data_IF_320226755976
#
_entry.id   IF_320226755976
#
_cell.length_a   1.000
_cell.length_b   1.000
_cell.length_c   1.000
_cell.angle_alpha   90.00
_cell.angle_beta   90.00
_cell.angle_gamma   90.00
#
_symmetry.space_group_name_H-M   'P 1'
#
loop_
_entity.id
_entity.type
_entity.pdbx_description
1 polymer ?
#
# COMPACT_ATOMS: atom_id res chain seq x y z
N UNK A 1 -9.32 0.97 -14.91
CA UNK A 1 -10.58 1.80 -14.92
C UNK A 1 -10.01 3.16 -14.89
N UNK A 2 -9.08 3.51 -16.01
CA UNK A 2 -8.57 5.00 -16.23
C UNK A 2 -9.87 6.29 -16.45
N UNK A 3 -10.12 6.40 -14.69
CA UNK A 3 -10.87 7.65 -14.71
C UNK A 3 -9.92 8.97 -14.35
N UNK A 4 -9.51 9.60 -15.15
CA UNK A 4 -8.75 11.16 -14.55
C UNK A 4 -9.32 11.54 -13.75
N UNK A 5 -8.76 11.10 -12.28
CA UNK A 5 -9.36 11.85 -11.17
C UNK A 5 -8.68 12.91 -11.03
N UNK A 6 -9.50 13.87 -11.17
CA UNK A 6 -8.74 15.30 -10.57
C UNK A 6 -8.38 15.18 -9.02
N UNK A 7 -7.54 16.08 -8.83
CA UNK A 7 -7.25 16.17 -7.41
C UNK A 7 -8.40 16.76 -6.35
N UNK A 8 -9.03 17.26 -6.83
CA UNK A 8 -10.84 17.57 -6.38
C UNK A 8 -11.36 16.12 -5.60
N UNK A 9 -11.30 14.84 -6.56
CA UNK A 9 -12.18 14.02 -6.76
C UNK A 9 -11.46 12.82 -5.84
N UNK A 10 -10.15 13.08 -5.27
CA UNK A 10 -9.12 12.32 -4.80
C UNK A 10 -9.83 12.71 -3.26
N UNK A 11 -10.70 11.66 -2.82
CA UNK A 11 -11.38 11.86 -1.68
C UNK A 11 -10.33 10.83 -0.94
N UNK A 12 -10.44 11.46 0.68
CA UNK A 12 -10.21 10.38 1.69
C UNK A 12 -10.66 9.06 1.44
N UNK A 13 -10.06 7.97 1.94
CA UNK A 13 -10.05 7.14 1.38
C UNK A 13 -11.15 5.95 2.13
N UNK A 14 -12.39 5.81 1.66
CA UNK A 14 -13.39 4.80 2.22
C UNK A 14 -12.84 3.58 2.25
N UNK A 15 -12.95 3.01 3.68
CA UNK A 15 -12.05 1.79 3.56
C UNK A 15 -13.54 0.69 3.37
N UNK A 16 -14.49 0.82 3.38
CA UNK A 16 -15.26 0.19 3.06
C UNK A 16 -15.90 0.08 1.68
N UNK A 17 -15.87 0.96 1.28
CA UNK A 17 -15.45 1.37 -0.58
C UNK A 17 -14.61 0.34 -0.92
N UNK A 18 -13.25 0.58 -0.63
CA UNK A 18 -12.32 0.21 -0.94
C UNK A 18 -12.59 -1.55 -1.25
N UNK A 19 -12.80 -2.15 -0.18
CA UNK A 19 -13.17 -3.40 0.16
C UNK A 19 -14.29 -3.63 -0.62
N UNK A 20 -15.46 -3.43 -0.76
CA UNK A 20 -16.58 -3.43 -2.00
C UNK A 20 -16.07 -3.62 -3.31
N UNK A 21 -15.45 -2.90 -4.11
CA UNK A 21 -14.41 -2.67 -5.20
C UNK A 21 -13.47 -3.99 -4.97
N UNK A 22 -12.78 -4.05 -4.13
CA UNK A 22 -11.84 -5.10 -4.42
C UNK A 22 -12.78 -6.93 -4.54
N UNK A 23 -13.80 -6.43 -3.89
CA UNK A 23 -15.02 -7.85 -4.14
C UNK A 23 -15.14 -7.90 -5.36
N UNK A 24 -15.93 -6.81 -5.77
CA UNK A 24 -16.07 -6.65 -7.09
C UNK A 24 -15.37 -6.80 -8.26
N UNK A 25 -14.61 -6.52 -8.01
CA UNK A 25 -13.64 -6.73 -9.65
C UNK A 25 -12.91 -7.86 -9.19
N UNK A 26 -12.27 -8.63 -8.00
CA UNK A 26 -11.87 -9.90 -7.94
C UNK A 26 -12.82 -10.95 -8.44
N UNK A 27 -13.96 -10.86 -8.21
CA UNK A 27 -14.81 -11.92 -7.80
C UNK A 27 -15.37 -11.82 -9.29
N UNK A 28 -15.44 -10.79 -9.93
CA UNK A 28 -16.16 -10.50 -11.26
C UNK A 28 -15.32 -10.96 -12.04
N UNK A 29 -14.68 -10.53 -12.23
CA UNK A 29 -12.99 -10.85 -13.15
C UNK A 29 -12.76 -12.29 -13.02
N UNK A 30 -12.87 -13.53 -12.00
CA UNK A 30 -13.04 -14.56 -11.60
C UNK A 30 -13.87 -15.62 -12.50
N UNK A 31 -14.91 -14.95 -12.53
CA UNK A 31 -16.67 -15.94 -12.49
C UNK A 31 -16.28 -15.44 -14.28
N UNK A 32 -15.93 -14.64 -14.89
CA UNK A 32 -15.63 -14.58 -16.20
C UNK A 32 -14.35 -14.60 -16.93
N UNK A 33 -13.09 -15.43 -16.40
CA UNK A 33 -12.15 -15.89 -16.71
C UNK A 33 -11.36 -14.87 -17.17
N UNK A 34 -11.68 -13.81 -16.38
CA UNK A 34 -10.68 -12.43 -16.61
C UNK A 34 -9.54 -12.42 -15.80
N UNK A 35 -8.68 -11.26 -15.35
CA UNK A 35 -7.36 -11.41 -14.68
C UNK A 35 -6.88 -9.75 -14.50
N UNK A 36 -7.29 -9.54 -13.16
CA UNK A 36 -6.59 -8.13 -12.48
C UNK A 36 -5.53 -7.79 -12.74
N UNK A 37 -5.06 -6.26 -12.85
CA UNK A 37 -3.90 -5.44 -12.44
C UNK A 37 -4.18 -5.07 -11.36
N UNK A 38 -3.11 -5.19 -10.81
CA UNK A 38 -3.04 -4.48 -9.22
C UNK A 38 -1.99 -3.81 -8.92
N UNK A 39 -2.48 -2.79 -8.76
CA UNK A 39 -1.36 -1.62 -7.96
C UNK A 39 -1.95 -1.00 -6.86
N UNK A 40 -1.19 -0.01 -6.23
CA UNK A 40 -1.24 0.44 -5.78
C UNK A 40 -1.31 2.39 -6.04
N UNK A 41 0.06 2.20 -6.42
CA UNK A 41 0.51 3.65 -7.05
C UNK A 41 0.60 3.75 -8.46
N UNK A 42 0.65 4.77 -8.95
CA UNK A 42 0.88 5.00 -10.27
C UNK A 42 1.42 6.42 -10.13
N UNK A 43 1.68 7.55 -11.35
CA UNK A 43 2.27 8.69 -11.60
C UNK A 43 1.63 9.43 -11.54
N UNK A 44 -0.08 9.45 -11.22
CA UNK A 44 -1.34 10.15 -11.17
C UNK A 44 -2.01 10.20 -9.74
N UNK A 45 -1.29 9.36 -8.87
CA UNK A 45 -1.60 9.04 -7.32
C UNK A 45 -0.90 9.27 -6.40
N UNK A 46 -1.55 9.88 -5.09
CA UNK A 46 -0.14 10.47 -4.42
C UNK A 46 0.15 8.68 -3.41
N UNK A 47 0.93 8.62 -2.72
CA UNK A 47 2.24 7.60 -2.45
C UNK A 47 1.12 7.08 -1.26
N UNK A 48 1.19 5.57 -1.43
CA UNK A 48 -0.35 4.52 -0.67
C UNK A 48 -0.11 4.83 0.74
N UNK A 49 1.55 4.70 1.02
CA UNK A 49 1.36 4.43 2.60
C UNK A 49 1.11 5.81 3.58
N UNK A 50 1.34 6.97 2.36
CA UNK A 50 0.48 8.26 2.77
C UNK A 50 -0.73 8.18 3.15
N UNK A 51 -1.81 7.74 1.96
CA UNK A 51 -2.89 7.26 1.71
C UNK A 51 -3.74 6.70 3.08
N UNK A 52 -3.24 5.63 2.88
CA UNK A 52 -3.85 4.00 3.76
C UNK A 52 -2.71 4.07 4.92
N UNK A 53 -1.65 4.04 5.18
CA UNK A 53 -0.53 3.62 5.58
C UNK A 53 -0.59 4.40 7.12
N UNK A 54 0.78 4.48 7.62
CA UNK A 54 1.13 5.43 8.78
C UNK A 54 2.39 5.62 8.17
N UNK A 55 2.50 6.70 8.19
CA UNK A 55 4.33 7.16 7.83
C UNK A 55 5.26 7.84 8.89
N UNK A 56 4.98 7.42 10.41
CA UNK A 56 5.18 7.45 11.55
C UNK A 56 6.01 6.17 11.88
N UNK A 57 4.76 6.34 13.06
CA UNK A 57 5.33 4.69 14.13
C UNK A 57 5.18 3.32 13.64
N UNK A 58 4.22 3.05 12.98
CA UNK A 58 4.34 2.31 12.01
C UNK A 58 4.29 2.00 10.19
N UNK A 59 5.38 3.38 10.35
CA UNK A 59 5.77 3.05 8.80
C UNK A 59 5.90 1.86 7.93
N UNK A 60 6.84 1.03 8.86
CA UNK A 60 7.23 -0.23 7.92
C UNK A 60 5.60 -1.47 8.11
N UNK A 61 5.24 -1.50 8.93
CA UNK A 61 4.45 -2.28 9.22
C UNK A 61 3.49 -2.06 8.21
N UNK A 62 3.04 -1.08 8.06
CA UNK A 62 1.45 -0.21 7.19
C UNK A 62 2.18 -0.65 6.03
N UNK A 63 3.35 -0.11 5.05
CA UNK A 63 3.82 -0.62 4.16
C UNK A 63 3.73 -1.78 3.59
N UNK A 64 4.08 -2.99 4.67
CA UNK A 64 3.97 -4.17 3.90
C UNK A 64 3.01 -5.15 4.23
N UNK A 65 2.11 -4.36 5.06
CA UNK A 65 0.25 -4.84 5.20
C UNK A 65 -0.24 -4.31 3.70
N UNK A 66 0.21 -2.92 3.30
CA UNK A 66 -0.12 -2.64 2.05
C UNK A 66 0.10 -3.83 0.76
N UNK A 67 1.40 -3.98 0.90
CA UNK A 67 1.61 -4.48 -0.61
C UNK A 67 1.17 -6.33 -0.37
N UNK A 68 1.32 -7.14 0.90
CA UNK A 68 0.61 -8.33 0.89
C UNK A 68 -0.84 -8.10 0.31
N UNK A 69 -1.56 -7.27 1.29
CA UNK A 69 -2.80 -6.89 0.95
C UNK A 69 -3.67 -7.01 -0.86
N UNK A 70 -2.54 -6.81 -1.13
CA UNK A 70 -2.71 -6.76 -2.89
C UNK A 70 -1.97 -7.67 -4.00
N UNK A 71 -0.46 -7.93 -3.34
CA UNK A 71 -0.13 -8.89 -3.93
C UNK A 71 -0.24 -10.15 -3.88
N UNK A 72 -1.00 -10.96 -3.10
CA UNK A 72 -1.44 -11.93 -3.02
C UNK A 72 -2.82 -12.36 -3.47
N UNK A 73 -3.58 -11.03 -4.19
CA UNK A 73 -4.39 -11.27 -4.53
C UNK A 73 -4.55 -12.01 -6.12
N UNK A 74 -5.85 -12.41 -6.64
CA UNK A 74 -5.90 -13.31 -7.97
C UNK A 74 -5.36 -11.75 -8.97
N UNK A 75 -4.54 -11.82 -9.67
CA UNK A 75 -4.05 -10.93 -10.72
C UNK A 75 -2.61 -10.07 -10.72
N UNK A 76 -1.80 -9.65 -11.98
CA UNK A 76 -0.75 -9.29 -12.47
C UNK A 76 -0.58 -7.61 -11.57
N UNK A 77 0.28 -8.28 -10.38
CA UNK A 77 0.66 -6.78 -9.17
C UNK A 77 2.31 -6.37 -10.57
N UNK A 78 1.80 -4.65 -10.12
CA UNK A 78 2.73 -3.56 -10.99
C UNK A 78 3.07 -2.70 -9.55
N UNK A 79 4.43 -3.17 -9.06
CA UNK A 79 5.29 -2.14 -8.21
C UNK A 79 5.53 -0.47 -8.85
N UNK A 80 4.75 0.33 -8.63
CA UNK A 80 5.32 1.70 -8.64
C UNK A 80 6.71 1.98 -8.10
N UNK A 81 7.90 2.74 -8.55
CA UNK A 81 8.92 3.16 -8.24
C UNK A 81 8.53 3.55 -6.95
N UNK A 82 9.73 3.31 -5.40
CA UNK A 82 9.49 3.83 -4.39
C UNK A 82 8.65 2.96 -3.83
N UNK A 83 7.35 2.40 -3.70
CA UNK A 83 6.85 1.72 -2.99
C UNK A 83 7.63 0.43 -2.15
N UNK A 84 8.38 -0.47 -3.03
CA UNK A 84 9.14 -1.21 -2.50
C UNK A 84 10.22 -0.63 -1.57
N UNK A 85 10.88 0.74 -1.37
CA UNK A 85 11.08 1.03 -0.09
C UNK A 85 10.26 2.49 0.89
N UNK A 86 9.07 1.95 0.71
CA UNK A 86 7.82 2.48 0.88
C UNK A 86 8.07 4.83 1.07
N UNK A 87 8.32 4.76 0.33
CA UNK A 87 8.43 6.76 0.18
C UNK A 87 7.25 6.87 0.40
N UNK A 88 6.73 8.17 1.17
CA UNK A 88 5.81 8.64 1.60
C UNK A 88 5.34 9.76 0.55
N UNK A 89 4.81 10.64 0.95
CA UNK A 89 4.27 11.86 -0.04
C UNK A 89 5.47 12.98 0.20
N UNK A 90 5.68 13.78 -0.78
CA UNK A 90 7.01 14.35 -0.53
C UNK A 90 6.81 15.52 0.62
N UNK A 91 5.57 15.68 0.90
CA UNK A 91 5.47 17.06 2.15
C UNK A 91 6.05 18.52 1.64
N UNK A 92 5.78 19.08 0.13
CA UNK A 92 6.46 20.38 0.10
C UNK A 92 5.82 21.78 0.73
N UNK A 93 6.71 22.26 0.83
CA UNK A 93 5.93 23.66 2.02
C UNK A 93 5.54 24.57 0.86
N UNK A 94 6.03 24.94 -0.09
CA UNK A 94 5.79 26.08 -0.94
C UNK A 94 5.12 25.38 -2.49
N UNK A 95 4.13 26.33 -2.65
CA UNK A 95 3.62 26.29 -4.14
C UNK A 95 4.97 26.00 -5.16
N UNK A 96 6.07 27.11 -5.11
CA UNK A 96 6.97 26.60 -5.94
C UNK A 96 7.56 25.55 -6.46
N UNK A 97 7.67 24.35 -5.57
CA UNK A 97 8.06 22.84 -5.19
C UNK A 97 7.11 22.52 -5.96
N UNK A 98 5.83 22.54 -6.31
CA UNK A 98 4.97 21.82 -7.21
C UNK A 98 5.13 22.13 -8.61
N UNK A 99 5.29 21.09 -9.67
CA UNK A 99 5.28 21.25 -11.33
C UNK A 99 4.23 20.95 -11.85
N UNK A 100 3.33 19.91 -11.22
CA UNK A 100 1.87 19.83 -11.83
C UNK A 100 1.82 20.85 -11.98
N UNK A 101 0.46 21.11 -13.60
CA UNK A 101 0.07 22.48 -13.72
C UNK A 101 -1.78 21.36 -12.85
N UNK A 102 -2.32 20.74 -12.99
CA UNK A 102 -3.24 20.50 -12.17
C UNK A 102 -3.26 21.05 -10.45
N UNK A 103 -1.86 20.44 -9.63
CA UNK A 103 -1.84 21.32 -8.68
C UNK A 103 -2.29 23.05 -8.68
N UNK A 104 -1.11 23.26 -9.49
CA UNK A 104 -0.64 24.87 -9.69
C UNK A 104 -2.39 25.49 -9.51
N UNK A 105 -3.24 24.78 -10.60
CA UNK A 105 -4.49 25.67 -10.84
C UNK A 105 -5.29 25.23 -9.62
N UNK A 106 -5.44 24.06 -9.57
CA UNK A 106 -6.36 23.89 -8.34
C UNK A 106 -5.95 24.58 -7.12
N UNK A 107 -4.20 24.70 -6.49
CA UNK A 107 -3.88 26.24 -5.62
C UNK A 107 -4.80 27.39 -5.34
N UNK A 108 -5.29 27.99 -6.75
CA UNK A 108 -5.33 29.27 -7.10
C UNK A 108 -7.21 28.85 -7.18
N UNK A 109 -7.63 28.02 -7.29
CA UNK A 109 -8.88 27.37 -7.10
C UNK A 109 -9.16 27.65 -5.42
N UNK A 110 -8.73 26.95 -4.52
CA UNK A 110 -8.37 27.36 -2.92
C UNK A 110 -8.22 28.38 -2.65
N UNK A 111 -7.24 29.14 -3.01
CA UNK A 111 -7.72 30.70 -2.56
C UNK A 111 -8.55 31.41 -2.84
N UNK A 112 -9.30 31.47 -3.91
CA UNK A 112 -10.03 31.89 -4.43
C UNK A 112 -11.41 31.25 -4.08
N UNK A 113 -11.70 30.54 -3.22
CA UNK A 113 -12.47 29.55 -2.27
C UNK A 113 -12.51 30.01 -1.17
N UNK A 114 -11.66 30.69 -0.55
CA UNK A 114 -11.26 31.56 0.50
C UNK A 114 -10.37 30.89 1.38
N UNK A 115 -9.77 29.95 1.18
CA UNK A 115 -8.73 28.98 1.99
C UNK A 115 -7.57 29.75 2.51
N UNK A 116 -6.57 29.61 3.39
CA UNK A 116 -5.13 30.07 3.50
C UNK A 116 -3.98 29.85 2.54
N UNK A 117 -3.27 30.18 2.52
CA UNK A 117 -2.17 29.61 1.58
C UNK A 117 -1.62 28.27 2.32
N UNK A 118 -1.71 27.80 3.65
CA UNK A 118 -1.31 26.40 4.77
C UNK A 118 -2.10 25.90 4.29
N UNK A 119 -3.33 25.90 4.19
CA UNK A 119 -4.92 24.99 3.95
C UNK A 119 -4.63 24.32 2.36
N UNK A 120 -3.99 25.69 1.28
CA UNK A 120 -4.10 24.95 0.18
C UNK A 120 -2.61 23.90 -0.34
N UNK A 121 -1.44 24.36 0.71
CA UNK A 121 -0.33 23.51 0.53
C UNK A 121 -0.71 22.48 1.46
N UNK A 122 -1.46 22.26 2.13
CA UNK A 122 -1.51 21.15 3.42
C UNK A 122 -2.62 20.01 2.19
N UNK A 123 -3.32 20.53 1.25
CA UNK A 123 -4.74 20.11 0.91
C UNK A 123 -3.27 19.53 -0.84
N UNK A 124 -2.37 19.82 -1.15
CA UNK A 124 -1.62 19.12 -2.36
C UNK A 124 -0.83 18.25 -1.47
N UNK A 125 -0.47 18.43 -0.55
CA UNK A 125 0.16 17.73 0.32
C UNK A 125 -0.12 16.23 0.14
N UNK A 126 -1.62 16.21 0.48
CA UNK A 126 -2.04 15.16 0.53
C UNK A 126 -2.27 14.40 -0.92
N UNK A 127 -2.92 14.94 -1.88
CA UNK A 127 -3.87 15.19 -3.31
C UNK A 127 -3.12 15.04 -4.42
N UNK A 128 -1.94 16.22 -4.51
CA UNK A 128 -1.06 16.18 -5.38
C UNK A 128 -0.13 14.96 -6.29
N UNK A 129 -0.58 14.98 -7.19
CA UNK A 129 0.12 13.72 -8.19
C UNK A 129 1.79 14.18 -8.24
N UNK A 130 2.36 14.94 -7.73
CA UNK A 130 3.99 15.27 -7.72
C UNK A 130 4.41 14.07 -6.19
N UNK A 131 2.99 13.50 -5.78
CA UNK A 131 3.65 13.07 -4.96
C UNK A 131 4.36 11.92 -5.01
N UNK A 132 4.29 11.07 -6.22
CA UNK A 132 4.46 10.24 -7.03
C UNK A 132 5.78 10.51 -7.74
N UNK A 133 5.78 11.84 -8.08
CA UNK A 133 6.70 12.02 -9.47
C UNK A 133 7.95 12.59 -8.83
N UNK A 134 8.30 12.20 -7.76
CA UNK A 134 9.47 12.60 -7.25
C UNK A 134 10.65 11.90 -7.66
N UNK A 135 12.07 12.15 -7.98
CA UNK A 135 13.18 11.56 -7.92
C UNK A 135 12.99 10.14 -6.84
N UNK A 136 13.44 8.94 -7.50
CA UNK A 136 13.72 7.66 -6.15
C UNK A 136 14.69 7.90 -5.53
N UNK A 137 14.71 7.56 -4.34
CA UNK A 137 15.90 7.47 -3.26
C UNK A 137 16.20 6.82 -3.59
N UNK A 138 17.96 6.66 -4.23
CA UNK A 138 18.63 5.92 -4.09
C UNK A 138 19.85 5.43 -2.32
N UNK A 139 20.24 6.66 -2.01
CA UNK A 139 20.88 6.97 -1.27
C UNK A 139 20.83 8.38 -0.08
N UNK A 140 21.63 8.38 1.04
CA UNK A 140 21.86 9.68 1.25
C UNK A 140 22.42 10.83 1.27
N UNK A 141 23.14 10.74 0.03
CA UNK A 141 23.79 11.81 -0.78
C UNK A 141 22.67 12.70 -1.31
N UNK A 142 23.41 14.03 -1.94
CA UNK A 142 23.20 15.06 -2.52
C UNK A 142 22.11 14.68 -3.55
N UNK A 143 20.80 15.12 -3.68
CA UNK A 143 19.86 14.72 -4.61
C UNK A 143 19.27 13.44 -4.35
N UNK A 144 19.53 12.95 -3.55
CA UNK A 144 18.85 10.92 -3.24
C UNK A 144 20.01 10.29 -3.92
N UNK A 145 21.40 10.64 -4.22
CA UNK A 145 22.27 9.91 -5.22
C UNK A 145 21.53 9.91 -7.19
N UNK A 146 20.72 10.64 -6.74
CA UNK A 146 19.60 10.35 -8.37
C UNK A 146 20.35 10.92 -9.27
N UNK A 147 20.62 12.00 -8.92
CA UNK A 147 21.36 13.12 -10.13
C UNK A 147 22.58 13.95 -9.61
N UNK A 148 23.52 13.95 -10.63
CA UNK A 148 24.84 15.12 -10.05
C UNK A 148 24.37 16.48 -10.50
N UNK A 149 23.04 16.67 -10.63
CA UNK A 149 22.50 17.96 -10.94
C UNK A 149 20.92 18.55 -10.81
N UNK A 150 20.70 19.62 -9.98
CA UNK A 150 19.28 19.62 -9.39
C UNK A 150 18.38 18.99 -10.36
N UNK A 151 17.33 18.14 -10.06
CA UNK A 151 16.34 17.37 -10.64
C UNK A 151 15.64 18.64 -11.38
N UNK A 152 14.42 18.21 -11.96
CA UNK A 152 13.06 19.20 -12.22
C UNK A 152 12.10 19.56 -11.09
N UNK A 153 12.14 18.46 -10.46
CA UNK A 153 11.14 18.39 -8.80
C UNK A 153 12.10 18.10 -8.12
N UNK A 154 11.62 18.56 -6.91
CA UNK A 154 12.59 18.24 -5.67
C UNK A 154 12.52 17.21 -5.23
N UNK A 155 13.75 16.46 -4.84
CA UNK A 155 13.93 15.55 -3.47
C UNK A 155 13.41 15.81 -2.23
N UNK A 156 12.05 15.09 -1.49
CA UNK A 156 11.48 15.12 -0.37
C UNK A 156 12.84 14.97 0.78
N UNK A 157 12.48 16.05 1.83
CA UNK A 157 13.52 16.15 2.70
C UNK A 157 13.69 14.45 3.31
N UNK A 158 12.88 13.70 3.29
CA UNK A 158 12.73 12.15 3.97
C UNK A 158 13.81 11.06 3.31
N UNK A 159 14.90 11.88 2.12
CA UNK A 159 15.64 10.73 1.64
C UNK A 159 16.91 10.46 2.19
N UNK A 160 17.20 11.17 3.48
CA UNK A 160 18.62 10.85 4.16
C UNK A 160 18.03 9.71 5.12
N UNK A 161 16.46 9.57 5.93
CA UNK A 161 16.46 8.29 6.54
C UNK A 161 15.55 7.03 5.37
N UNK A 162 14.74 7.51 4.58
CA UNK A 162 14.05 6.32 3.96
C UNK A 162 14.72 6.04 2.19
N UNK A 163 15.40 5.65 1.94
CA UNK A 163 16.30 4.97 0.64
C UNK A 163 16.81 3.56 0.24
N UNK A 164 16.92 3.21 -0.80
CA UNK A 164 17.22 1.56 -1.10
C UNK A 164 18.56 1.53 -0.63
N UNK A 165 19.77 2.22 0.08
CA UNK A 165 20.80 2.00 0.49
C UNK A 165 20.72 1.93 1.87
N UNK A 166 19.37 2.28 2.32
CA UNK A 166 19.36 1.82 3.92
C UNK A 166 18.59 0.61 4.04
N UNK A 167 17.49 0.60 2.92
CA UNK A 167 16.66 -0.59 3.21
C UNK A 167 17.46 -1.82 2.68
N UNK A 168 18.37 -2.06 1.84
CA UNK A 168 19.20 -3.18 1.48
C UNK A 168 20.36 -3.54 2.81
N UNK A 169 20.51 -2.82 3.77
CA UNK A 169 21.01 -3.02 5.12
C UNK A 169 20.25 -3.70 6.06
N UNK A 170 19.16 -3.54 6.01
CA UNK A 170 18.00 -4.34 7.05
C UNK A 170 17.51 -5.41 6.26
N UNK A 171 17.65 -6.52 6.82
CA UNK A 171 16.86 -7.75 6.25
C UNK A 171 15.37 -7.82 7.11
N UNK A 172 14.68 -7.18 7.41
CA UNK A 172 13.65 -7.23 8.14
C UNK A 172 12.95 -5.58 7.38
N UNK A 173 13.30 -5.28 6.22
CA UNK A 173 13.17 -4.10 5.46
C UNK A 173 11.84 -4.49 4.54
N UNK A 174 11.16 -2.92 3.92
CA UNK A 174 9.97 -2.82 2.97
C UNK A 174 10.52 -4.07 1.92
N UNK A 175 11.58 -3.68 1.36
CA UNK A 175 12.50 -3.92 0.25
C UNK A 175 12.38 -5.90 0.09
N UNK A 176 13.09 -6.40 1.18
CA UNK A 176 13.04 -7.49 1.42
C UNK A 176 11.94 -8.30 1.90
N UNK A 177 10.88 -7.34 1.95
CA UNK A 177 9.50 -8.01 1.99
C UNK A 177 8.64 -8.33 0.74
N UNK A 178 8.59 -7.25 -0.08
CA UNK A 178 8.45 -7.23 -1.59
C UNK A 178 9.02 -8.37 -1.96
N UNK A 179 10.85 -8.26 -2.11
CA UNK A 179 11.35 -9.63 -2.81
C UNK A 179 10.85 -10.86 -2.33
N UNK A 180 10.13 -11.37 -1.02
CA UNK A 180 10.08 -12.53 -0.25
C UNK A 180 8.18 -12.82 -0.89
N UNK A 181 7.71 -11.25 -1.23
CA UNK A 181 5.92 -11.70 -2.00
C UNK A 181 6.13 -12.27 -2.89
N UNK A 182 7.09 -11.23 -4.10
CA UNK A 182 7.83 -11.92 -5.37
C UNK A 182 8.31 -12.97 -5.53
N UNK A 183 9.36 -14.02 -4.76
CA UNK A 183 9.51 -15.11 -4.76
C UNK A 183 8.23 -16.09 -4.28
N UNK A 184 7.50 -15.90 -3.12
CA UNK A 184 6.28 -16.51 -2.83
C UNK A 184 5.18 -16.61 -4.00
N UNK A 185 5.09 -15.77 -4.82
CA UNK A 185 4.09 -15.59 -5.98
C UNK A 185 4.89 -16.22 -7.05
N UNK A 186 6.30 -16.71 -7.29
CA UNK A 186 7.01 -17.79 -8.47
C UNK A 186 6.74 -18.86 -8.07
N UNK A 187 6.84 -19.33 -6.75
CA UNK A 187 6.83 -20.64 -6.00
C UNK A 187 5.62 -21.43 -5.78
N UNK A 188 4.49 -20.63 -5.56
CA UNK A 188 3.19 -21.05 -5.04
C UNK A 188 2.15 -20.25 -5.57
N UNK A 189 1.64 -22.00 -6.71
CA UNK A 189 0.53 -22.05 -7.26
C UNK A 189 -0.87 -21.50 -6.99
N UNK A 190 -1.06 -21.57 -5.75
CA UNK A 190 -2.25 -21.01 -5.08
C UNK A 190 -2.81 -19.66 -5.12
N UNK A 191 -0.90 -18.62 -5.06
CA UNK A 191 -1.12 -17.20 -5.61
C UNK A 191 -1.32 -16.94 -7.04
N UNK A 192 -0.64 -17.77 -7.65
CA UNK A 192 -1.21 -17.32 -9.55
C UNK A 192 -2.48 -17.97 -9.69
N UNK A 193 -2.38 -19.24 -9.97
CA UNK A 193 -4.11 -19.26 -10.27
C UNK A 193 -5.09 -19.65 -9.29
N UNK A 194 -4.94 -19.06 -7.98
CA UNK A 194 -6.04 -19.72 -6.80
C UNK A 194 -7.31 -18.92 -7.08
N UNK A 195 -8.66 -19.30 -6.88
CA UNK A 195 -9.43 -18.88 -6.37
C UNK A 195 -9.38 -17.67 -5.27
N UNK A 196 -10.37 -16.69 -5.22
CA UNK A 196 -10.03 -15.79 -3.96
C UNK A 196 -11.82 -15.85 -3.42
N UNK A 197 -12.04 -15.90 -2.28
CA UNK A 197 -12.85 -15.93 -1.71
C UNK A 197 -12.89 -14.46 -0.56
N UNK A 198 -13.67 -13.69 0.04
CA UNK A 198 -13.58 -12.94 0.72
C UNK A 198 -14.50 -12.98 1.98
N UNK A 199 -14.06 -12.81 3.12
CA UNK A 199 -14.43 -12.92 4.68
C UNK A 199 -14.94 -11.52 5.60
N UNK A 200 -15.35 -11.41 6.31
CA UNK A 200 -15.77 -10.61 7.44
C UNK A 200 -15.64 -9.21 6.42
N UNK A 201 -16.62 -9.22 5.71
CA UNK A 201 -16.63 -7.96 4.71
C UNK A 201 -17.95 -6.65 5.06
N UNK A 202 -18.18 -7.30 6.26
CA UNK A 202 -19.34 -6.07 7.64
C UNK A 202 -17.61 -5.00 8.34
N UNK A 203 -16.99 -5.45 8.48
CA UNK A 203 -15.62 -5.05 9.12
C UNK A 203 -14.65 -4.02 8.38
N UNK A 204 -14.82 -2.73 8.38
CA UNK A 204 -14.13 -2.01 7.49
C UNK A 204 -12.83 -1.57 8.07
N UNK A 205 -12.36 -2.04 9.32
CA UNK A 205 -11.24 -2.03 9.83
C UNK A 205 -10.17 -3.53 8.89
N UNK A 206 -10.68 -4.76 8.70
CA UNK A 206 -10.25 -5.63 8.49
C UNK A 206 -10.87 -6.11 6.85
N UNK A 207 -9.20 -6.07 5.98
CA UNK A 207 -9.32 -6.80 4.79
C UNK A 207 -8.78 -8.30 4.67
N UNK A 208 -9.96 -9.54 5.00
CA UNK A 208 -9.28 -10.70 4.87
C UNK A 208 -10.07 -11.54 3.31
N UNK A 209 -9.04 -12.24 2.95
CA UNK A 209 -9.80 -13.32 2.01
C UNK A 209 -8.64 -14.84 2.21
N UNK A 210 -9.77 -15.68 1.50
CA UNK A 210 -8.84 -16.98 1.07
C UNK A 210 -8.73 -17.20 -0.21
N UNK A 211 -7.71 -17.79 -0.67
CA UNK A 211 -6.95 -18.32 -1.42
C UNK A 211 -6.82 -20.01 -1.64
N UNK A 212 -7.66 -20.47 -3.11
CA UNK A 212 -7.71 -22.05 -2.88
C UNK A 212 -6.95 -22.40 -3.89
N UNK A 213 -6.25 -23.61 -4.45
CA UNK A 213 -5.66 -24.07 -5.15
C UNK A 213 -5.29 -25.87 -5.14
N UNK A 214 -6.31 -26.40 -5.94
CA UNK A 214 -5.80 -28.17 -5.74
C UNK A 214 -5.77 -28.22 -4.21
N UNK A 215 -4.79 -28.36 -3.58
CA UNK A 215 -4.55 -29.21 -1.88
C UNK A 215 -4.24 -27.68 -1.32
N UNK A 216 -3.85 -26.75 -1.81
CA UNK A 216 -3.10 -25.60 -1.25
C UNK A 216 -4.38 -24.82 -0.82
N UNK A 217 -4.16 -24.16 0.41
CA UNK A 217 -4.84 -23.01 0.89
C UNK A 217 -4.47 -22.30 2.09
N UNK A 218 -4.50 -20.74 1.50
CA UNK A 218 -4.02 -19.82 2.01
C UNK A 218 -5.04 -18.86 3.03
N UNK A 219 -4.95 -18.06 3.78
CA UNK A 219 -5.76 -17.20 4.53
C UNK A 219 -4.94 -16.26 4.80
N UNK A 220 -5.12 -15.41 4.18
CA UNK A 220 -4.48 -13.61 4.08
C UNK A 220 -5.46 -12.46 4.88
N UNK A 221 -4.81 -12.54 6.19
CA UNK A 221 -5.56 -11.09 7.23
C UNK A 221 -4.83 -10.02 7.45
N UNK A 222 -5.28 -8.68 7.06
CA UNK A 222 -4.67 -7.59 7.10
C UNK A 222 -5.77 -6.69 8.17
N UNK A 223 -5.30 -6.01 8.92
CA UNK A 223 -5.69 -4.86 9.97
C UNK A 223 -5.55 -3.54 9.46
N UNK A 224 -5.99 -3.11 8.65
CA UNK A 224 -5.98 -1.36 7.98
C UNK A 224 -5.94 -0.53 8.94
N UNK A 225 -5.50 -1.18 10.20
CA UNK A 225 -5.86 0.19 11.12
C UNK A 225 -4.44 0.01 11.97
N UNK A 226 -4.20 1.27 13.05
CA UNK A 226 -3.32 1.28 13.99
C UNK A 226 -4.13 0.84 15.35
N UNK A 227 -4.72 0.51 15.49
CA UNK A 227 -5.84 -0.59 16.15
C UNK A 227 -5.16 -2.11 16.46
N UNK A 228 -5.25 -2.89 17.63
CA UNK A 228 -5.67 -4.28 17.86
C UNK A 228 -6.72 -4.82 17.22
N UNK A 229 -6.67 -5.90 16.11
CA UNK A 229 -8.03 -6.16 15.95
C UNK A 229 -8.30 -7.79 16.43
N UNK A 230 -9.23 -8.40 17.36
CA UNK A 230 -9.40 -9.88 17.06
C UNK A 230 -10.46 -10.03 15.87
N UNK A 231 -10.07 -11.36 15.42
CA UNK A 231 -10.68 -12.04 14.20
C UNK A 231 -11.10 -13.31 14.24
N UNK A 232 -12.13 -14.11 14.13
CA UNK A 232 -13.20 -15.22 14.87
C UNK A 232 -12.06 -16.10 13.62
N UNK A 233 -11.56 -17.31 13.79
CA UNK A 233 -11.44 -17.90 12.71
C UNK A 233 -11.82 -19.06 12.73
N UNK A 234 -11.90 -19.89 11.91
CA UNK A 234 -12.49 -21.58 11.74
C UNK A 234 -11.27 -22.83 12.78
N UNK A 235 -11.38 -23.40 13.21
CA UNK A 235 -10.87 -23.85 14.20
C UNK A 235 -9.65 -24.83 13.57
N UNK A 236 -9.73 -25.42 12.17
CA UNK A 236 -8.85 -26.06 11.17
C UNK A 236 -8.17 -24.87 10.61
N UNK A 237 -7.84 -23.61 10.65
CA UNK A 237 -6.93 -22.81 10.58
C UNK A 237 -5.90 -22.35 11.68
N UNK A 238 -6.71 -22.85 13.25
CA UNK A 238 -4.99 -22.94 13.82
C UNK A 238 -4.18 -23.88 13.72
N UNK A 239 -4.32 -24.68 13.28
CA UNK A 239 -3.57 -25.85 12.58
C UNK A 239 -2.44 -25.50 11.11
N UNK A 240 -2.83 -24.35 10.72
CA UNK A 240 -2.34 -23.63 9.83
C UNK A 240 -0.92 -22.79 10.37
N UNK A 241 0.22 -22.86 9.35
CA UNK A 241 1.66 -22.25 9.44
C UNK A 241 1.46 -21.09 9.09
N UNK A 242 2.81 -19.86 9.82
CA UNK A 242 2.56 -18.85 8.47
C UNK A 242 3.41 -18.78 8.44
N UNK A 243 3.04 -18.51 6.71
CA UNK A 243 3.73 -18.54 5.57
C UNK A 243 4.46 -17.12 5.21
N UNK A 244 4.07 -16.10 5.76
CA UNK A 244 4.48 -14.36 6.11
C UNK A 244 3.67 -13.55 6.88
N UNK A 245 4.50 -13.10 7.12
CA UNK A 245 3.78 -11.60 8.01
C UNK A 245 5.15 -10.71 8.42
N UNK A 246 4.45 -9.64 8.86
CA UNK A 246 5.34 -8.11 8.46
C UNK A 246 5.58 -8.35 10.36
N UNK A 247 5.31 -9.27 11.34
CA UNK A 247 5.66 -8.87 12.53
C UNK A 247 6.47 -10.61 12.65
N UNK A 248 7.23 -10.62 13.88
CA UNK A 248 7.84 -12.28 14.16
C UNK A 248 6.81 -13.26 14.76
N UNK A 249 6.23 -12.53 14.98
CA UNK A 249 5.25 -13.92 16.05
C UNK A 249 4.12 -13.69 15.44
N UNK A 250 3.26 -14.90 15.40
CA UNK A 250 1.41 -14.54 15.36
C UNK A 250 0.72 -15.12 16.93
N UNK A 251 -0.38 -13.91 16.83
CA UNK A 251 -1.00 -14.24 18.20
C UNK A 251 -2.11 -15.37 17.78
N UNK A 252 -2.23 -16.37 17.67
CA UNK A 252 -3.54 -17.01 17.58
C UNK A 252 -3.75 -17.83 18.93
N UNK A 253 -5.19 -17.79 19.49
CA UNK A 253 -5.12 -18.27 20.84
C UNK A 253 -6.46 -19.58 20.71
N UNK A 254 -6.67 -20.46 20.75
CA UNK A 254 -7.92 -21.42 20.17
C UNK A 254 -8.23 -21.33 18.82
N UNK A 255 -9.60 -20.68 18.42
CA UNK A 255 -10.02 -19.75 17.62
C UNK A 255 -10.16 -18.95 17.10
N UNK A 256 -9.22 -17.82 17.66
CA UNK A 256 -8.92 -16.41 17.46
C UNK A 256 -7.26 -15.61 17.09
N UNK A 257 -7.81 -14.76 16.16
CA UNK A 257 -6.16 -14.50 15.94
C UNK A 257 -6.34 -12.85 16.55
N UNK A 258 -5.55 -12.44 17.23
CA UNK A 258 -4.92 -10.63 17.40
C UNK A 258 -4.30 -10.10 16.54
N UNK A 259 -4.72 -9.13 15.93
CA UNK A 259 -3.87 -8.98 14.50
C UNK A 259 -3.41 -7.69 15.55
N UNK A 260 -2.06 -7.51 15.34
CA UNK A 260 -1.50 -5.91 16.00
C UNK A 260 -1.77 -4.82 14.62
N UNK A 261 -1.12 -3.26 15.11
CA UNK A 261 -1.59 -2.19 13.90
C UNK A 261 -0.80 -2.24 13.12
N UNK A 262 -1.78 -2.16 11.98
CA UNK A 262 -1.15 -2.78 10.39
C UNK A 262 -1.02 -4.05 10.63
N UNK A 263 -0.98 -5.01 11.20
CA UNK A 263 -0.59 -6.52 10.54
C UNK A 263 -1.17 -7.17 9.58
N UNK A 264 -0.08 -7.86 9.16
CA UNK A 264 -0.57 -8.78 7.66
C UNK A 264 -0.44 -10.09 7.94
N UNK A 265 -0.99 -10.98 8.42
CA UNK A 265 -0.91 -12.63 8.82
C UNK A 265 -1.46 -13.00 7.32
N UNK A 266 -0.76 -14.03 7.27
CA UNK A 266 -0.51 -15.48 6.32
C UNK A 266 -0.76 -16.73 6.78
N UNK A 267 -1.33 -17.34 6.63
CA UNK A 267 -1.23 -18.82 7.03
C UNK A 267 -1.41 -19.19 6.04
N UNK A 268 -0.65 -20.66 5.69
CA UNK A 268 -0.84 -21.84 4.63
C UNK A 268 -1.09 -23.39 5.59
N UNK A 269 -2.09 -23.76 4.84
CA UNK A 269 -2.47 -24.98 5.22
C UNK A 269 -1.03 -26.37 4.69
#
# INVERSE_FOLDING_TARGET
VGSEMCIRDRMDTDRKELKRLFEEWQIGMQEHNGWNSLFWCNHDQPRIVSRMGNEKDYWKQSAKMLVAAVHLMRGTPYIYQGEEIGMPNAHFKDIADYRDVESLNYYEILLKEGKTKEEAIKTLQERSRDNSRTPMQWSDEENAGFSDVTPWISVPDHYEEINVENELKDQDSIYYFYKKLIELRKEKEVIQEGTIEFFEKEDDDLLAYERNYKEEHLVVLNNLTEREKEVEIPQLWTSYHKLIGNYDTENIKENKVVLRPYETLVLEK
#
